data_IF_183272311540
#
_entry.id   IF_183272311540
#
_cell.length_a   1.000
_cell.length_b   1.000
_cell.length_c   1.000
_cell.angle_alpha   90.00
_cell.angle_beta   90.00
_cell.angle_gamma   90.00
#
_symmetry.space_group_name_H-M   'P 1'
#
loop_
_entity.id
_entity.type
_entity.pdbx_description
1 polymer ?
#
# COMPACT_ATOMS: atom_id res chain seq x y z
N UNK A 1 -29.52 15.58 -19.95
CA UNK A 1 -29.13 17.05 -20.04
C UNK A 1 -28.28 17.44 -19.26
N UNK A 2 -26.64 17.38 -19.83
CA UNK A 2 -25.73 18.31 -19.31
C UNK A 2 -25.40 19.87 -19.21
N UNK A 3 -26.05 20.04 -18.04
CA UNK A 3 -26.33 21.40 -17.47
C UNK A 3 -25.09 22.48 -17.67
N UNK A 4 -24.89 22.93 -18.98
CA UNK A 4 -23.64 23.66 -19.58
C UNK A 4 -22.15 23.00 -19.09
N UNK A 5 -22.14 22.18 -18.29
CA UNK A 5 -21.01 22.02 -18.02
C UNK A 5 -20.21 20.53 -18.91
N UNK A 6 -20.31 20.85 -19.80
CA UNK A 6 -18.79 19.97 -20.87
C UNK A 6 -17.80 21.16 -21.41
N UNK A 7 -16.89 20.10 -21.87
CA UNK A 7 -15.36 21.37 -21.73
C UNK A 7 -15.54 21.98 -22.92
N UNK A 8 -16.44 21.96 -24.00
CA UNK A 8 -16.36 22.97 -25.09
C UNK A 8 -17.30 24.17 -24.16
N UNK A 9 -18.04 24.22 -23.12
CA UNK A 9 -18.82 25.31 -22.31
C UNK A 9 -18.11 25.87 -21.26
N UNK A 10 -17.21 25.35 -20.57
CA UNK A 10 -16.73 25.43 -19.16
C UNK A 10 -15.13 25.66 -19.41
N UNK A 11 -14.82 27.08 -18.77
CA UNK A 11 -13.47 27.44 -18.39
C UNK A 11 -13.70 27.06 -17.06
N UNK A 12 -12.02 26.05 -16.61
CA UNK A 12 -11.49 26.36 -15.16
C UNK A 12 -10.42 26.75 -14.90
N UNK A 13 -9.67 27.62 -14.74
CA UNK A 13 -8.37 28.39 -13.97
C UNK A 13 -8.48 28.73 -13.10
N UNK A 14 -6.57 29.21 -12.60
CA UNK A 14 -6.31 29.82 -11.57
C UNK A 14 -6.15 30.99 -12.62
N UNK A 15 -5.98 32.46 -11.95
CA UNK A 15 -6.10 33.75 -12.62
C UNK A 15 -4.48 34.37 -12.35
N UNK A 16 -3.73 33.57 -11.89
CA UNK A 16 -1.97 33.72 -12.08
C UNK A 16 -1.47 32.29 -12.95
N UNK A 17 -2.46 31.13 -12.51
CA UNK A 17 -1.82 29.81 -13.74
C UNK A 17 -0.97 29.22 -12.81
N UNK A 18 -0.97 29.14 -11.41
CA UNK A 18 0.54 28.96 -10.77
C UNK A 18 0.42 27.41 -10.10
N UNK A 19 1.34 26.65 -9.91
CA UNK A 19 1.32 25.55 -8.82
C UNK A 19 1.90 25.48 -7.55
N UNK A 20 2.61 26.73 -6.88
CA UNK A 20 3.38 27.18 -6.10
C UNK A 20 2.07 27.37 -4.89
N UNK A 21 2.57 26.97 -3.86
CA UNK A 21 1.92 27.48 -2.33
C UNK A 21 1.77 29.41 -2.26
N UNK A 22 2.69 29.97 -2.86
CA UNK A 22 2.89 31.44 -2.54
C UNK A 22 1.74 32.04 -3.40
N UNK A 23 0.99 33.27 -2.67
CA UNK A 23 -0.06 33.68 -3.43
C UNK A 23 0.55 34.64 -4.45
N UNK A 24 0.82 34.27 -5.63
CA UNK A 24 0.92 34.89 -7.21
C UNK A 24 0.56 36.80 -6.58
N UNK A 25 -0.49 37.39 -6.01
CA UNK A 25 -0.81 38.13 -5.74
C UNK A 25 -0.10 39.46 -5.40
N UNK A 26 0.35 38.73 -4.08
CA UNK A 26 1.45 39.34 -3.41
C UNK A 26 2.67 38.90 -3.61
N UNK A 27 3.30 37.43 -4.07
CA UNK A 27 4.72 37.59 -4.61
C UNK A 27 5.25 38.27 -6.12
N UNK A 28 4.22 38.31 -7.12
CA UNK A 28 4.48 38.87 -7.90
C UNK A 28 4.96 40.47 -8.28
N UNK A 29 5.90 40.98 -8.86
CA UNK A 29 5.89 42.27 -9.48
C UNK A 29 4.47 42.93 -9.99
N UNK A 30 4.04 43.99 -10.09
CA UNK A 30 2.86 44.41 -10.66
C UNK A 30 2.77 44.14 -12.36
N UNK A 31 3.97 44.62 -12.97
CA UNK A 31 4.34 43.99 -14.20
C UNK A 31 4.35 42.93 -14.49
N UNK A 32 4.79 41.87 -14.08
CA UNK A 32 4.63 40.88 -14.02
C UNK A 32 2.85 39.78 -13.88
N UNK A 33 2.24 40.95 -12.86
CA UNK A 33 0.90 40.62 -12.64
C UNK A 33 -0.21 40.96 -13.58
N UNK A 34 0.20 41.95 -14.15
CA UNK A 34 -0.36 42.81 -15.36
C UNK A 34 -0.19 41.60 -16.79
N UNK A 35 0.80 41.24 -16.86
CA UNK A 35 0.67 40.35 -17.71
C UNK A 35 -0.09 39.05 -17.83
N UNK A 36 -0.03 38.18 -16.69
CA UNK A 36 -1.03 37.43 -16.17
C UNK A 36 -2.22 37.61 -16.53
N UNK A 37 -2.64 39.19 -15.81
CA UNK A 37 -4.27 39.65 -15.97
C UNK A 37 -4.42 40.04 -17.51
N UNK A 38 -3.53 40.06 -18.12
CA UNK A 38 -3.85 40.61 -19.48
C UNK A 38 -4.21 39.74 -20.47
N UNK A 39 -3.15 38.79 -19.99
CA UNK A 39 -3.48 37.12 -20.80
C UNK A 39 -4.67 36.68 -19.95
N UNK A 40 -5.12 36.32 -18.95
CA UNK A 40 -6.15 35.69 -19.03
C UNK A 40 -7.70 36.88 -18.86
N UNK A 41 -7.41 37.96 -19.19
CA UNK A 41 -8.83 39.17 -19.41
C UNK A 41 -8.35 38.56 -21.21
N UNK A 42 -7.60 38.56 -22.00
CA UNK A 42 -7.61 38.31 -23.38
C UNK A 42 -8.39 36.96 -23.93
N UNK A 43 -7.74 35.46 -22.74
CA UNK A 43 -8.38 34.53 -23.67
C UNK A 43 -9.75 34.70 -22.91
N UNK A 44 -10.55 35.16 -21.68
CA UNK A 44 -11.67 35.60 -21.16
C UNK A 44 -12.46 36.28 -22.33
N UNK A 45 -12.05 36.92 -23.00
CA UNK A 45 -12.63 37.88 -23.87
C UNK A 45 -13.47 37.36 -25.23
N UNK A 46 -12.36 36.07 -25.64
CA UNK A 46 -12.53 35.22 -26.35
C UNK A 46 -13.31 34.25 -26.48
N UNK A 47 -13.44 33.86 -25.59
CA UNK A 47 -14.00 32.60 -25.10
C UNK A 47 -15.59 32.31 -25.32
N UNK A 48 -16.01 31.60 -25.70
CA UNK A 48 -17.84 31.14 -25.35
C UNK A 48 -17.85 30.54 -24.56
N UNK A 49 -17.26 30.19 -23.98
CA UNK A 49 -17.88 29.82 -22.17
C UNK A 49 -18.63 30.64 -21.27
N UNK A 50 -20.33 29.56 -21.04
CA UNK A 50 -21.04 30.50 -20.74
C UNK A 50 -21.02 30.22 -19.00
N UNK A 51 -20.09 29.60 -18.74
CA UNK A 51 -19.87 28.99 -17.39
C UNK A 51 -18.36 28.87 -17.01
N UNK A 52 -17.75 29.88 -15.89
CA UNK A 52 -16.48 29.54 -15.39
C UNK A 52 -16.09 29.33 -14.09
N UNK A 53 -15.29 28.44 -13.71
CA UNK A 53 -15.00 28.05 -12.55
C UNK A 53 -13.84 28.21 -12.07
N UNK A 54 -13.73 29.35 -11.05
CA UNK A 54 -12.47 30.15 -10.57
C UNK A 54 -11.66 29.70 -9.57
N UNK A 55 -10.65 29.56 -9.14
CA UNK A 55 -9.72 28.92 -8.30
C UNK A 55 -9.44 29.94 -7.61
N UNK A 56 -9.70 29.89 -6.11
CA UNK A 56 -9.33 30.53 -4.95
C UNK A 56 -9.73 32.09 -4.43
N UNK A 57 -9.41 31.82 -3.28
CA UNK A 57 -9.89 33.05 -2.43
C UNK A 57 -9.19 34.91 -2.65
N UNK A 58 -7.83 34.91 -2.78
CA UNK A 58 -7.37 36.17 -3.74
C UNK A 58 -7.75 36.41 -4.61
N UNK A 59 -8.29 35.46 -5.79
CA UNK A 59 -8.68 35.51 -7.38
C UNK A 59 -9.51 35.75 -7.11
N UNK A 60 -10.38 35.59 -6.47
CA UNK A 60 -11.99 36.24 -6.21
C UNK A 60 -11.78 37.31 -5.85
N UNK A 61 -11.11 37.78 -4.54
CA UNK A 61 -11.21 39.57 -4.04
C UNK A 61 -10.63 40.18 -5.42
N UNK A 62 -9.86 40.11 -6.29
CA UNK A 62 -8.96 40.86 -7.15
C UNK A 62 -10.48 40.68 -8.25
N UNK A 63 -10.56 39.49 -8.46
CA UNK A 63 -11.73 39.74 -9.49
C UNK A 63 -12.95 40.53 -9.72
N UNK A 64 -13.38 40.65 -8.48
CA UNK A 64 -14.59 41.51 -8.04
C UNK A 64 -14.09 43.14 -7.94
N UNK A 65 -13.44 43.57 -7.47
CA UNK A 65 -12.47 44.67 -8.04
C UNK A 65 -12.36 45.08 -9.84
N UNK A 66 -12.03 44.03 -10.80
CA UNK A 66 -11.95 44.46 -12.02
C UNK A 66 -13.27 44.10 -12.98
N UNK A 67 -14.20 43.75 -12.37
CA UNK A 67 -14.90 42.80 -13.21
C UNK A 67 -16.75 43.38 -12.52
N UNK A 68 -17.69 43.71 -13.52
CA UNK A 68 -18.79 43.86 -12.64
C UNK A 68 -19.34 42.66 -11.97
N UNK A 69 -19.46 42.30 -11.15
CA UNK A 69 -20.31 41.19 -10.69
C UNK A 69 -21.61 41.37 -9.79
N UNK A 70 -22.45 40.80 -10.31
CA UNK A 70 -23.68 40.09 -9.39
C UNK A 70 -24.13 39.04 -8.86
N UNK A 71 -24.26 39.16 -7.38
CA UNK A 71 -24.36 37.73 -6.70
C UNK A 71 -26.11 37.23 -7.33
N UNK A 72 -25.70 35.81 -7.35
CA UNK A 72 -27.05 35.38 -7.84
C UNK A 72 -27.39 34.12 -7.07
N UNK A 73 -28.17 34.45 -5.72
CA UNK A 73 -28.13 33.27 -4.68
C UNK A 73 -29.49 32.42 -5.17
N UNK A 74 -28.64 31.16 -5.34
CA UNK A 74 -29.50 29.68 -5.49
C UNK A 74 -30.33 29.32 -4.16
N UNK A 75 -31.66 29.05 -4.49
CA UNK A 75 -32.78 28.42 -3.53
C UNK A 75 -32.58 26.19 -3.24
N UNK A 76 -33.19 25.97 -2.07
CA UNK A 76 -33.78 24.98 -2.02
C UNK A 76 -32.16 24.41 -2.09
N UNK A 77 -32.12 23.25 -2.25
CA UNK A 77 -31.01 22.06 -2.22
C UNK A 77 -29.58 22.42 -2.70
N UNK A 78 -29.60 23.91 -3.28
CA UNK A 78 -28.54 24.40 -3.24
C UNK A 78 -27.99 25.76 -2.97
N UNK A 79 -28.98 26.19 -1.69
CA UNK A 79 -29.06 27.18 -1.00
C UNK A 79 -27.54 27.04 -0.05
N UNK A 80 -26.90 28.32 -0.21
CA UNK A 80 -25.37 27.88 0.09
C UNK A 80 -24.90 28.30 -0.68
N UNK A 81 -24.54 27.95 -2.15
CA UNK A 81 -24.11 28.06 -3.12
C UNK A 81 -23.71 29.24 -4.00
N UNK A 82 -23.07 30.07 -4.05
CA UNK A 82 -22.85 31.54 -4.78
C UNK A 82 -22.46 31.27 -6.40
N UNK A 83 -23.11 31.69 -6.82
CA UNK A 83 -22.80 31.74 -8.51
C UNK A 83 -22.81 33.53 -8.42
N UNK A 84 -22.33 33.93 -9.32
CA UNK A 84 -22.04 35.56 -9.75
C UNK A 84 -22.08 35.55 -11.23
N UNK A 85 -22.83 36.51 -11.73
CA UNK A 85 -23.36 37.07 -13.17
C UNK A 85 -22.59 37.96 -13.43
N UNK A 86 -21.21 38.16 -14.34
CA UNK A 86 -20.49 38.88 -14.72
C UNK A 86 -21.24 39.62 -15.90
N UNK A 87 -21.30 40.70 -15.98
CA UNK A 87 -22.21 41.99 -16.53
C UNK A 87 -20.95 42.72 -17.48
N UNK A 88 -21.70 42.94 -19.03
CA UNK A 88 -20.31 43.45 -19.23
C UNK A 88 -20.70 45.45 -18.86
N UNK A 89 -19.57 46.03 -19.16
CA UNK A 89 -19.74 47.14 -18.30
C UNK A 89 -20.46 48.15 -19.07
N UNK A 90 -20.81 48.38 -20.14
CA UNK A 90 -21.32 48.99 -21.45
C UNK A 90 -22.61 49.10 -21.39
N UNK A 91 -23.01 47.49 -21.28
CA UNK A 91 -24.46 47.59 -22.34
C UNK A 91 -25.27 46.93 -21.39
N UNK A 92 -25.23 46.58 -19.83
CA UNK A 92 -25.93 45.72 -18.92
C UNK A 92 -26.09 43.85 -19.45
N UNK A 93 -25.43 43.68 -20.46
CA UNK A 93 -25.85 42.33 -21.26
C UNK A 93 -25.30 41.52 -20.08
N UNK A 94 -25.39 40.43 -20.23
CA UNK A 94 -24.96 38.90 -19.06
C UNK A 94 -24.13 38.71 -20.10
N UNK A 95 -22.67 38.42 -19.81
CA UNK A 95 -21.44 37.99 -20.27
C UNK A 95 -21.47 36.43 -19.96
N UNK A 96 -21.24 36.05 -18.74
CA UNK A 96 -21.16 34.72 -17.89
C UNK A 96 -21.70 34.14 -16.68
N UNK A 97 -21.87 33.35 -16.17
CA UNK A 97 -21.74 33.07 -14.89
C UNK A 97 -20.50 32.54 -14.76
N UNK A 98 -19.84 32.66 -13.07
CA UNK A 98 -18.67 32.44 -12.60
C UNK A 98 -19.15 31.73 -11.41
N UNK A 99 -18.10 30.86 -10.90
CA UNK A 99 -18.54 30.01 -9.91
C UNK A 99 -16.94 29.91 -9.02
N UNK A 100 -16.91 30.91 -7.73
CA UNK A 100 -15.69 30.83 -7.26
C UNK A 100 -15.23 29.17 -6.38
N UNK A 101 -14.43 28.74 -6.46
CA UNK A 101 -14.47 27.97 -5.44
C UNK A 101 -13.22 27.51 -5.10
N UNK A 102 -13.14 27.19 -4.09
CA UNK A 102 -11.85 26.92 -3.04
C UNK A 102 -10.15 25.90 -4.23
N UNK A 103 -9.34 26.72 -3.73
CA UNK A 103 -7.88 26.33 -4.66
C UNK A 103 -7.77 24.79 -4.52
N UNK A 104 -7.92 24.14 -5.15
CA UNK A 104 -7.21 22.44 -5.11
C UNK A 104 -6.03 22.09 -4.50
N UNK A 105 -5.52 23.28 -4.06
CA UNK A 105 -4.00 23.68 -3.20
C UNK A 105 -4.59 23.24 -2.02
N UNK A 106 -5.60 24.33 -1.53
CA UNK A 106 -6.04 23.84 0.07
C UNK A 106 -6.85 23.32 0.34
N UNK A 107 -7.29 22.23 -0.50
CA UNK A 107 -7.35 20.64 -0.27
C UNK A 107 -6.11 19.73 -0.14
N UNK A 108 -5.52 20.30 -0.91
CA UNK A 108 -3.86 19.24 -0.57
C UNK A 108 -2.97 19.91 0.24
N UNK A 109 -3.05 21.08 0.42
CA UNK A 109 -2.11 21.65 1.74
C UNK A 109 -2.29 22.31 2.79
N UNK A 110 -3.49 22.59 2.50
CA UNK A 110 -3.78 23.37 4.08
C UNK A 110 -3.76 22.57 4.78
N UNK A 111 -3.46 23.07 5.89
CA UNK A 111 -3.44 22.24 7.15
C UNK A 111 -4.88 22.04 7.50
N UNK A 112 -4.98 21.28 8.29
CA UNK A 112 -6.62 20.73 8.58
C UNK A 112 -7.61 21.80 9.50
N UNK A 113 -7.50 22.65 10.03
CA UNK A 113 -7.76 23.65 10.71
C UNK A 113 -7.64 25.14 10.08
N UNK A 114 -7.34 24.70 8.95
CA UNK A 114 -7.82 26.23 7.91
C UNK A 114 -9.05 26.35 7.18
N UNK A 115 -10.11 24.97 6.92
CA UNK A 115 -10.99 25.24 6.50
C UNK A 115 -12.66 25.31 7.15
N UNK A 116 -11.76 25.26 8.27
CA UNK A 116 -13.12 26.60 9.63
C UNK A 116 -14.00 27.20 9.57
N UNK A 117 -13.75 27.76 8.34
CA UNK A 117 -14.76 29.06 8.42
C UNK A 117 -16.01 29.38 6.54
N UNK A 118 -17.02 28.41 6.30
CA UNK A 118 -18.25 28.38 6.43
C UNK A 118 -18.72 27.45 5.80
N UNK A 119 -18.58 26.00 5.99
CA UNK A 119 -19.63 25.00 5.57
C UNK A 119 -19.67 23.96 7.32
N UNK A 120 -19.13 24.27 8.23
CA UNK A 120 -19.53 23.58 8.87
C UNK A 120 -20.63 24.34 10.10
N UNK A 121 -21.40 23.63 10.20
CA UNK A 121 -22.60 23.73 11.41
C UNK A 121 -22.14 22.61 12.27
N UNK A 122 -22.22 23.16 13.42
CA UNK A 122 -21.90 21.85 14.15
C UNK A 122 -22.85 20.92 14.39
N UNK A 123 -23.05 19.93 14.39
CA UNK A 123 -24.37 18.91 14.47
C UNK A 123 -23.52 17.36 14.42
N UNK A 124 -24.02 16.70 15.34
CA UNK A 124 -23.47 15.37 14.81
C UNK A 124 -23.33 14.60 13.70
N UNK A 125 -22.23 14.31 13.13
CA UNK A 125 -21.91 13.61 12.03
C UNK A 125 -22.92 12.53 11.39
N UNK A 126 -23.23 12.96 10.38
CA UNK A 126 -24.60 11.75 10.07
C UNK A 126 -24.23 11.49 8.59
N UNK A 127 -23.94 9.58 8.49
CA UNK A 127 -23.83 9.12 7.45
C UNK A 127 -24.32 9.65 6.38
N UNK A 128 -25.88 9.72 6.64
CA UNK A 128 -27.13 10.66 5.58
C UNK A 128 -25.95 11.79 5.14
N UNK A 129 -25.63 12.68 5.64
CA UNK A 129 -25.27 13.83 5.50
C UNK A 129 -24.29 13.85 3.88
N UNK A 130 -23.45 12.78 3.91
CA UNK A 130 -22.36 12.40 2.56
C UNK A 130 -23.20 12.27 1.46
N UNK A 131 -23.65 13.16 0.16
CA UNK A 131 -23.85 13.11 -1.11
C UNK A 131 -23.74 11.38 -1.61
N UNK A 132 -24.95 11.04 -1.60
CA UNK A 132 -25.01 9.46 -2.56
C UNK A 132 -23.88 9.29 -3.53
N UNK A 133 -23.02 10.32 -4.34
CA UNK A 133 -22.49 9.61 -5.06
C UNK A 133 -21.04 9.61 -4.69
N UNK A 134 -20.82 10.44 -3.19
CA UNK A 134 -19.59 9.94 -2.96
C UNK A 134 -19.58 8.54 -1.93
N UNK A 135 -21.03 8.68 -1.51
CA UNK A 135 -20.91 7.36 -0.72
C UNK A 135 -21.03 6.20 -2.04
N UNK A 136 -21.20 6.47 -3.19
CA UNK A 136 -21.27 4.86 -4.11
C UNK A 136 -19.66 4.88 -4.35
N UNK A 137 -19.31 6.47 -4.48
CA UNK A 137 -17.61 6.37 -5.16
C UNK A 137 -16.70 5.31 -3.90
N UNK A 138 -17.02 5.89 -2.39
CA UNK A 138 -16.10 5.06 -1.54
C UNK A 138 -16.53 4.13 -1.56
N UNK A 139 -17.89 3.80 -1.66
CA UNK A 139 -18.00 1.76 -2.00
C UNK A 139 -17.33 1.36 -2.92
N UNK A 140 -17.18 1.96 -3.77
CA UNK A 140 -16.31 1.44 -5.03
C UNK A 140 -14.73 1.20 -4.85
N UNK A 141 -14.26 1.87 -3.85
CA UNK A 141 -12.52 1.91 -3.85
C UNK A 141 -12.20 0.40 -3.23
N UNK A 142 -11.73 -0.28 -3.55
CA UNK A 142 -11.36 -1.71 -3.27
C UNK A 142 -10.31 -1.69 -1.80
N UNK A 143 -9.37 -0.41 -2.04
CA UNK A 143 -7.96 -0.18 -0.92
C UNK A 143 -9.01 0.70 -0.18
N UNK A 144 -10.19 1.39 -0.13
CA UNK A 144 -11.01 1.71 1.26
C UNK A 144 -12.06 0.36 1.90
N UNK A 145 -11.95 -0.81 1.11
CA UNK A 145 -12.33 -1.96 2.24
C UNK A 145 -11.99 -1.84 3.81
N UNK A 146 -12.74 -2.90 4.19
CA UNK A 146 -12.22 -3.46 5.62
C UNK A 146 -12.47 -5.36 5.42
N UNK A 147 -11.44 -5.60 5.16
CA UNK A 147 -12.01 -7.51 5.19
C UNK A 147 -12.98 -7.41 3.49
N UNK A 148 -13.23 -6.96 2.60
CA UNK A 148 -13.76 -6.81 1.51
C UNK A 148 -15.07 -5.93 1.58
N UNK A 149 -15.48 -5.46 2.65
CA UNK A 149 -16.53 -4.88 3.02
C UNK A 149 -16.52 -3.37 3.02
N UNK A 150 -17.48 -2.89 2.34
CA UNK A 150 -17.34 -1.17 2.05
C UNK A 150 -18.07 -0.51 3.40
N UNK A 151 -18.14 0.39 3.51
CA UNK A 151 -18.48 1.47 4.72
C UNK A 151 -19.81 1.83 4.15
N UNK A 152 -20.75 0.98 5.01
CA UNK A 152 -22.47 1.53 4.94
C UNK A 152 -23.19 2.55 5.82
N UNK A 153 -22.33 2.98 6.85
CA UNK A 153 -22.50 4.28 8.20
C UNK A 153 -21.31 4.88 8.83
N UNK A 154 -21.63 5.35 9.18
CA UNK A 154 -20.29 6.54 9.78
C UNK A 154 -19.51 6.10 10.56
N UNK A 155 -20.14 4.56 11.42
CA UNK A 155 -18.71 4.26 12.06
C UNK A 155 -17.76 3.25 11.30
N UNK A 156 -18.70 2.47 10.06
CA UNK A 156 -17.83 2.25 9.26
C UNK A 156 -16.34 2.86 8.76
N UNK A 157 -17.06 4.38 8.33
CA UNK A 157 -16.06 5.82 7.85
C UNK A 157 -15.14 6.20 8.64
N UNK A 158 -15.62 5.52 9.80
CA UNK A 158 -14.19 6.09 11.12
C UNK A 158 -13.63 4.88 11.51
N UNK A 159 -13.96 3.61 10.92
CA UNK A 159 -12.90 2.49 11.05
C UNK A 159 -12.05 2.52 10.06
N UNK A 160 -12.22 2.87 8.51
CA UNK A 160 -11.53 3.43 7.47
C UNK A 160 -10.58 4.91 7.98
N UNK A 161 -11.38 5.82 8.45
CA UNK A 161 -10.06 6.77 8.92
C UNK A 161 -9.07 6.87 9.86
N UNK A 162 -9.49 5.93 10.81
CA UNK A 162 -7.71 5.74 11.71
C UNK A 162 -6.43 5.53 10.91
N UNK A 163 -6.99 3.88 10.26
CA UNK A 163 -6.34 3.33 9.20
C UNK A 163 -5.58 4.45 8.37
N UNK A 164 -6.16 5.03 7.64
CA UNK A 164 -5.96 6.10 6.29
C UNK A 164 -4.71 7.00 7.01
N UNK A 165 -5.44 7.55 7.61
CA UNK A 165 -4.48 8.79 8.37
C UNK A 165 -3.28 8.42 9.50
N UNK A 166 -3.20 6.77 9.84
CA UNK A 166 -2.46 6.12 10.95
C UNK A 166 -2.60 6.91 11.98
N UNK A 167 -3.67 7.56 12.48
CA UNK A 167 -4.21 7.77 13.52
C UNK A 167 -5.02 6.80 14.48
N UNK A 168 -5.16 7.06 15.70
CA UNK A 168 -6.37 6.61 16.54
C UNK A 168 -7.45 6.64 15.92
N UNK A 169 -8.60 5.22 16.08
CA UNK A 169 -9.57 5.54 15.45
C UNK A 169 -10.44 6.14 16.59
N UNK A 170 -11.45 7.42 15.69
CA UNK A 170 -11.87 8.11 16.61
C UNK A 170 -13.25 7.93 16.44
N UNK A 171 -13.47 8.14 18.04
CA UNK A 171 -14.72 7.77 18.33
C UNK A 171 -15.88 8.40 18.04
N UNK A 172 -17.01 8.66 17.06
CA UNK A 172 -18.36 9.53 17.05
C UNK A 172 -18.52 10.03 18.19
N UNK A 173 -18.62 9.89 19.38
CA UNK A 173 -18.91 10.88 20.52
C UNK A 173 -18.28 12.16 20.39
N UNK A 174 -16.67 11.95 20.13
CA UNK A 174 -15.68 12.97 20.25
C UNK A 174 -15.25 13.79 18.92
N UNK A 175 -16.02 13.69 17.96
CA UNK A 175 -16.14 13.93 16.78
C UNK A 175 -17.24 15.77 16.50
N UNK A 176 -16.43 16.78 16.96
CA UNK A 176 -16.90 18.04 16.61
C UNK A 176 -16.48 18.18 15.15
N UNK A 177 -16.53 17.28 14.36
CA UNK A 177 -15.87 17.70 12.24
C UNK A 177 -16.82 17.74 12.00
N UNK A 178 -17.41 17.83 10.50
CA UNK A 178 -18.40 17.39 9.46
C UNK A 178 -18.20 16.04 8.72
N UNK A 179 -19.30 15.05 8.02
CA UNK A 179 -18.91 14.27 8.09
C UNK A 179 -18.19 14.26 6.94
N UNK A 180 -18.45 15.50 5.86
CA UNK A 180 -17.85 15.83 4.81
C UNK A 180 -16.30 16.19 4.50
N UNK A 181 -15.67 16.65 5.50
CA UNK A 181 -14.60 16.33 6.29
C UNK A 181 -13.86 15.52 6.71
N UNK A 182 -14.21 14.75 7.63
CA UNK A 182 -13.62 12.93 7.63
C UNK A 182 -13.71 12.80 5.90
N UNK A 183 -14.72 12.76 5.41
CA UNK A 183 -14.70 12.12 4.23
C UNK A 183 -13.42 12.78 3.24
N UNK A 184 -13.38 13.80 3.37
CA UNK A 184 -12.15 14.45 2.40
C UNK A 184 -10.78 14.47 2.84
N UNK A 185 -10.48 14.25 4.33
CA UNK A 185 -9.22 13.51 4.58
C UNK A 185 -9.27 12.23 3.92
N UNK A 186 -10.04 11.36 4.25
CA UNK A 186 -9.96 9.82 3.40
C UNK A 186 -9.66 10.19 2.57
N UNK A 187 -10.11 10.76 1.47
CA UNK A 187 -9.92 11.18 -0.32
C UNK A 187 -8.56 11.59 -0.47
N UNK A 188 -8.24 12.53 0.02
CA UNK A 188 -6.81 13.24 0.25
C UNK A 188 -5.59 12.34 0.16
N UNK A 189 -5.54 11.62 1.67
CA UNK A 189 -4.88 10.30 2.25
C UNK A 189 -5.12 9.28 1.11
N UNK A 190 -6.28 8.65 0.69
CA UNK A 190 -5.93 7.86 -0.26
C UNK A 190 -5.67 7.94 -1.31
N UNK A 191 -5.61 8.75 -1.95
CA UNK A 191 -4.64 9.26 -3.34
C UNK A 191 -4.02 9.21 -3.34
N UNK A 192 -3.25 10.37 -2.27
CA UNK A 192 -1.57 10.07 -2.25
C UNK A 192 -0.91 8.68 -1.68
N UNK A 193 -1.67 7.57 -1.27
CA UNK A 193 -1.55 6.34 -1.06
C UNK A 193 -1.34 5.29 -2.75
N UNK A 194 -2.51 5.54 -3.14
CA UNK A 194 -2.49 5.02 -4.86
C UNK A 194 -1.13 5.81 -5.62
N UNK A 195 -1.05 7.18 -5.59
CA UNK A 195 -0.14 7.99 -6.32
C UNK A 195 1.47 7.56 -5.82
N UNK A 196 1.78 7.05 -4.28
CA UNK A 196 2.38 6.17 -4.26
C UNK A 196 2.93 4.89 -4.50
N UNK A 197 1.92 4.17 -4.31
CA UNK A 197 2.23 2.69 -5.01
C UNK A 197 2.18 3.07 -6.54
N UNK A 198 1.75 3.72 -7.56
CA UNK A 198 2.16 3.74 -9.06
C UNK A 198 3.62 4.25 -9.14
N UNK A 199 4.41 4.78 -8.09
CA UNK A 199 5.65 5.27 -8.33
C UNK A 199 6.95 3.93 -8.43
N UNK A 200 7.62 3.92 -9.21
CA UNK A 200 8.27 3.13 -9.22
C UNK A 200 9.37 2.94 -8.38
N UNK A 201 8.95 1.83 -7.74
CA UNK A 201 9.51 1.19 -6.33
C UNK A 201 10.88 0.34 -6.72
N UNK A 202 12.05 0.88 -6.16
CA UNK A 202 13.37 -0.63 -6.25
C UNK A 202 13.21 -1.75 -5.95
N UNK A 203 11.85 -2.18 -5.55
CA UNK A 203 11.46 -3.37 -5.98
C UNK A 203 10.80 -3.98 -6.45
N UNK A 204 10.25 -3.78 -7.35
CA UNK A 204 9.17 -3.38 -8.33
C UNK A 204 9.65 -4.94 -9.59
N UNK A 205 11.04 -4.85 -9.68
CA UNK A 205 11.26 -5.89 -10.39
C UNK A 205 11.41 -7.52 -9.72
N UNK A 206 11.44 -7.40 -8.61
CA UNK A 206 11.55 -8.30 -7.57
C UNK A 206 10.10 -9.03 -7.17
N UNK A 207 9.39 -8.29 -7.60
CA UNK A 207 7.65 -8.51 -7.31
C UNK A 207 6.46 -8.85 -8.59
N UNK A 208 6.14 -9.27 -7.93
CA UNK A 208 4.58 -9.68 -9.40
C UNK A 208 3.05 -8.97 -8.37
N UNK A 209 2.59 -8.38 -9.56
CA UNK A 209 1.01 -7.85 -8.94
C UNK A 209 0.55 -9.46 -8.79
N UNK A 210 -0.77 -9.12 -7.67
CA UNK A 210 -1.92 -10.40 -7.85
C UNK A 210 -3.41 -9.34 -8.27
N UNK A 211 -4.36 -10.10 -8.74
CA UNK A 211 -5.17 -9.75 -9.21
C UNK A 211 -6.47 -9.57 -8.52
N UNK A 212 -6.92 -9.48 -6.90
CA UNK A 212 -7.63 -9.30 -6.99
C UNK A 212 -7.10 -8.74 -4.90
N UNK A 213 -7.90 -7.47 -4.70
CA UNK A 213 -7.76 -7.12 -3.71
C UNK A 213 -7.63 -7.83 -2.01
N UNK A 214 -6.83 -7.86 -1.51
CA UNK A 214 -6.68 -8.98 -0.05
C UNK A 214 -7.04 -8.42 1.17
N UNK A 215 -7.53 -8.51 2.01
CA UNK A 215 -7.81 -8.35 3.14
C UNK A 215 -6.33 -8.12 3.81
N UNK A 216 -5.91 -7.26 5.11
CA UNK A 216 -4.82 -7.28 5.94
C UNK A 216 -5.24 -7.08 7.52
N UNK A 217 -3.96 -7.36 8.06
CA UNK A 217 -3.79 -6.97 9.86
C UNK A 217 -2.31 -6.91 9.87
N UNK A 218 -2.62 -5.53 11.17
CA UNK A 218 -1.51 -5.57 11.92
C UNK A 218 -0.21 -6.13 12.02
N UNK A 219 0.19 -7.47 12.14
CA UNK A 219 1.51 -7.95 12.14
C UNK A 219 1.64 -8.14 13.76
N UNK A 220 1.76 -7.18 14.86
CA UNK A 220 1.60 -7.02 16.09
C UNK A 220 0.60 -7.13 16.41
N UNK A 221 -0.36 -6.24 16.68
CA UNK A 221 -1.74 -6.12 17.56
C UNK A 221 -3.19 -6.79 16.94
N UNK A 222 -2.44 -7.44 15.55
CA UNK A 222 -3.54 -8.14 15.12
C UNK A 222 -4.85 -7.29 14.64
N UNK A 223 -4.67 -6.24 14.82
CA UNK A 223 -5.94 -5.42 14.68
C UNK A 223 -6.37 -4.97 13.11
N UNK A 224 -7.41 -4.95 12.81
CA UNK A 224 -8.10 -5.20 11.43
C UNK A 224 -7.37 -3.70 10.33
N UNK A 225 -7.07 -3.57 8.95
CA UNK A 225 -6.12 -3.19 7.95
C UNK A 225 -7.06 -2.53 6.86
N UNK A 226 -7.35 -1.77 6.03
CA UNK A 226 -7.40 -1.62 4.77
C UNK A 226 -6.91 -2.39 3.99
N UNK A 227 -8.01 -3.19 3.39
CA UNK A 227 -7.64 -4.23 2.27
C UNK A 227 -6.25 -3.99 1.25
N UNK A 228 -5.92 -4.26 0.61
CA UNK A 228 -4.68 -3.82 -0.22
C UNK A 228 -5.04 -4.38 -1.49
N UNK A 229 -5.20 -3.29 -2.16
CA UNK A 229 -6.50 -3.00 -3.66
C UNK A 229 -4.78 -3.70 -5.11
N UNK A 230 -3.65 -3.64 -3.68
CA UNK A 230 -2.61 -3.68 -5.35
C UNK A 230 -1.63 -4.97 -4.62
N UNK A 231 -2.06 -5.99 -4.39
CA UNK A 231 -1.21 -7.09 -3.45
C UNK A 231 0.21 -7.44 -4.51
N UNK A 232 1.37 -7.17 -3.69
CA UNK A 232 2.41 -7.50 -4.15
C UNK A 232 3.01 -8.86 -4.02
N UNK A 233 3.42 -10.01 -4.61
CA UNK A 233 3.97 -11.73 -4.55
C UNK A 233 5.24 -11.39 -4.74
N UNK A 234 5.90 -12.08 -4.24
CA UNK A 234 7.78 -11.92 -4.38
C UNK A 234 7.67 -12.79 -5.47
N UNK A 235 8.52 -12.07 -7.03
CA UNK A 235 8.81 -12.52 -7.95
C UNK A 235 9.10 -14.54 -7.91
N UNK A 236 10.43 -14.44 -7.32
CA UNK A 236 10.64 -16.31 -7.02
C UNK A 236 10.16 -16.72 -5.87
N UNK A 237 8.99 -16.51 -5.58
CA UNK A 237 8.14 -16.94 -4.86
C UNK A 237 7.04 -16.74 -4.51
N UNK A 238 5.80 -16.63 -5.20
CA UNK A 238 4.43 -15.94 -5.95
C UNK A 238 3.64 -16.89 -4.93
N UNK A 239 3.81 -17.61 -3.98
CA UNK A 239 2.78 -17.87 -3.02
C UNK A 239 3.12 -16.48 -1.72
N UNK A 240 4.28 -16.40 -1.25
CA UNK A 240 4.75 -15.31 -0.45
C UNK A 240 3.99 -14.03 -0.80
N UNK A 241 3.60 -13.11 -0.10
CA UNK A 241 2.72 -12.30 -0.30
C UNK A 241 3.97 -10.79 0.17
N UNK A 242 4.30 -10.07 -0.25
CA UNK A 242 4.82 -8.97 0.06
C UNK A 242 4.62 -8.06 1.01
N UNK A 243 4.90 -7.69 2.65
CA UNK A 243 4.25 -6.99 3.46
C UNK A 243 4.64 -6.04 3.24
N UNK A 244 3.62 -4.78 3.80
CA UNK A 244 4.32 -3.29 3.90
C UNK A 244 4.51 -2.30 5.15
N UNK A 245 5.37 -2.09 5.11
CA UNK A 245 5.88 -1.28 6.11
C UNK A 245 5.48 -0.50 6.99
N UNK A 246 4.64 -0.67 8.12
CA UNK A 246 3.76 0.58 9.21
C UNK A 246 4.92 1.11 9.78
N UNK A 247 5.73 2.19 9.17
CA UNK A 247 6.54 3.16 10.03
C UNK A 247 5.94 3.50 11.72
N UNK A 248 4.91 4.15 11.45
CA UNK A 248 4.44 4.67 12.92
C UNK A 248 3.43 3.65 13.33
N UNK A 249 3.65 2.38 12.98
CA UNK A 249 2.23 1.40 13.46
C UNK A 249 1.36 1.75 12.49
N UNK A 250 0.32 0.40 13.25
CA UNK A 250 -1.20 0.82 12.48
C UNK A 250 -2.15 1.42 12.84
N UNK A 251 -1.80 2.68 14.05
CA UNK A 251 -2.56 3.54 14.30
C UNK A 251 -3.30 3.55 15.84
N UNK A 252 -3.57 1.77 16.06
CA UNK A 252 -3.93 1.42 17.36
C UNK A 252 -3.02 2.10 18.49
N UNK A 253 -3.63 1.93 19.62
CA UNK A 253 -3.02 2.84 20.50
C UNK A 253 -2.07 1.46 21.07
N UNK A 254 -2.18 0.29 21.25
CA UNK A 254 -1.56 -0.72 21.81
C UNK A 254 0.04 -0.93 20.35
N UNK A 255 -0.28 -0.73 19.08
CA UNK A 255 1.13 0.08 18.10
C UNK A 255 1.76 1.28 18.21
N UNK A 256 1.02 2.28 19.09
CA UNK A 256 1.39 3.46 19.12
C UNK A 256 2.56 3.47 20.09
N UNK A 257 2.59 2.47 21.68
CA UNK A 257 3.20 2.05 22.56
C UNK A 257 4.29 1.91 22.16
N UNK A 258 4.70 0.99 21.31
CA UNK A 258 5.85 0.27 21.05
C UNK A 258 6.81 0.70 19.81
N UNK A 259 7.96 1.15 19.86
CA UNK A 259 8.67 1.85 19.23
C UNK A 259 9.51 1.33 18.07
N UNK A 260 8.89 -0.39 17.92
CA UNK A 260 9.48 -0.96 16.78
C UNK A 260 9.24 -1.10 15.36
N UNK A 261 9.48 -1.37 14.56
CA UNK A 261 8.34 -2.19 12.55
C UNK A 261 7.37 -2.85 13.09
N UNK A 262 6.56 -2.48 12.67
CA UNK A 262 4.92 -3.12 12.05
C UNK A 262 5.38 -3.34 11.24
N UNK A 263 4.62 -4.35 10.24
CA UNK A 263 3.84 -4.58 8.79
C UNK A 263 2.52 -5.07 8.62
N UNK A 264 2.11 -4.52 7.64
CA UNK A 264 0.58 -5.02 7.28
C UNK A 264 0.74 -6.13 6.38
N UNK A 265 0.49 -7.56 7.10
CA UNK A 265 0.59 -8.66 6.51
C UNK A 265 -1.57 -8.97 6.00
N UNK A 266 -1.24 -10.03 5.53
CA UNK A 266 -2.66 -10.73 5.25
C UNK A 266 -3.33 -11.11 6.52
N UNK A 267 -4.78 -11.03 5.69
CA UNK A 267 -5.51 -11.63 6.98
C UNK A 267 -5.80 -13.05 7.63
N UNK A 268 -5.47 -13.73 6.30
CA UNK A 268 -5.17 -15.28 6.13
C UNK A 268 -3.67 -15.34 6.95
N UNK A 269 -3.49 -16.26 7.88
CA UNK A 269 -2.32 -16.70 8.67
C UNK A 269 -1.67 -17.62 7.55
N UNK A 270 -2.37 -18.81 7.06
CA UNK A 270 -1.79 -19.55 5.78
C UNK A 270 -0.85 -19.02 4.60
N UNK A 271 -1.55 -17.70 4.42
CA UNK A 271 -0.64 -17.00 2.95
C UNK A 271 0.78 -16.80 3.93
N UNK A 272 1.89 -17.42 3.62
CA UNK A 272 3.34 -16.57 4.29
C UNK A 272 3.45 -15.65 3.25
N UNK A 273 3.75 -14.52 4.53
CA UNK A 273 4.88 -13.28 3.92
C UNK A 273 6.25 -12.82 3.87
N UNK A 274 6.75 -12.04 2.67
CA UNK A 274 8.09 -11.55 3.41
C UNK A 274 8.10 -9.97 3.87
N UNK A 275 8.91 -9.51 3.98
CA UNK A 275 9.26 -8.01 4.10
C UNK A 275 10.09 -7.39 2.66
N UNK A 276 9.07 -6.12 2.37
CA UNK A 276 9.66 -5.73 1.89
C UNK A 276 11.21 -5.17 1.06
N UNK A 277 12.12 -6.00 1.56
CA UNK A 277 13.41 -5.76 1.42
C UNK A 277 13.94 -6.43 0.17
N UNK A 278 14.43 -5.72 -0.47
CA UNK A 278 15.57 -6.49 -2.26
C UNK A 278 16.02 -8.06 -1.44
N UNK A 279 16.75 -7.14 -0.52
CA UNK A 279 17.68 -8.73 -0.14
C UNK A 279 16.76 -10.21 0.27
N UNK A 280 15.57 -9.89 0.57
CA UNK A 280 14.79 -10.98 1.20
C UNK A 280 14.19 -11.55 -0.58
N UNK A 281 13.62 -10.48 -1.04
CA UNK A 281 12.73 -10.56 -2.45
C UNK A 281 13.62 -11.22 -3.29
N UNK A 282 14.95 -11.21 -3.27
CA UNK A 282 16.12 -11.91 -4.50
C UNK A 282 16.15 -13.24 -3.62
N UNK A 283 16.37 -13.84 -2.27
CA UNK A 283 16.33 -15.12 -1.90
C UNK A 283 15.59 -15.95 -3.08
N UNK A 284 16.05 -17.02 -3.40
CA UNK A 284 14.63 -18.05 -3.94
C UNK A 284 14.20 -19.00 -2.33
N UNK A 285 13.17 -19.56 -3.50
CA UNK A 285 12.06 -20.13 -2.47
C UNK A 285 12.80 -20.83 -1.36
N UNK A 286 12.33 -20.81 0.18
CA UNK A 286 13.43 -21.55 0.89
C UNK A 286 12.92 -22.96 1.52
N UNK A 287 11.33 -22.89 0.90
CA UNK A 287 10.83 -24.38 1.12
C UNK A 287 11.51 -25.30 0.43
N UNK A 288 12.22 -26.22 1.30
CA UNK A 288 11.91 -27.65 0.82
C UNK A 288 12.17 -28.92 0.10
N UNK A 289 12.44 -28.15 -1.34
CA UNK A 289 12.57 -29.16 -2.54
C UNK A 289 13.33 -29.91 -2.30
N UNK A 290 14.61 -29.63 -1.18
CA UNK A 290 15.75 -30.53 -1.12
C UNK A 290 15.15 -31.56 0.03
N UNK A 291 14.11 -31.43 0.77
CA UNK A 291 13.57 -32.61 1.68
C UNK A 291 13.00 -33.91 0.89
N UNK A 292 12.59 -33.78 -0.50
CA UNK A 292 12.13 -34.50 -1.29
C UNK A 292 12.74 -35.32 -2.08
N UNK A 293 14.12 -34.51 -2.29
CA UNK A 293 14.73 -34.70 -3.23
C UNK A 293 16.40 -35.10 -2.59
N UNK A 294 16.78 -34.82 -1.83
CA UNK A 294 18.31 -34.76 -0.92
C UNK A 294 18.33 -35.70 0.48
N UNK A 295 16.35 -36.24 1.37
CA UNK A 295 16.18 -37.27 1.88
C UNK A 295 15.98 -38.64 1.36
N UNK A 296 16.57 -39.72 2.22
CA UNK A 296 16.09 -40.79 2.27
C UNK A 296 14.73 -40.93 2.31
N UNK A 297 13.79 -42.04 2.08
CA UNK A 297 12.91 -42.13 2.43
C UNK A 297 12.42 -43.69 2.28
N UNK A 298 12.08 -44.82 2.90
CA UNK A 298 11.47 -46.23 2.80
C UNK A 298 12.44 -47.06 3.05
N UNK A 299 12.52 -47.78 2.20
CA UNK A 299 13.76 -48.59 1.80
C UNK A 299 14.91 -48.70 1.82
N UNK A 300 15.21 -47.13 1.45
CA UNK A 300 16.64 -46.57 1.65
C UNK A 300 16.76 -45.92 2.97
N UNK A 301 16.20 -46.13 3.93
CA UNK A 301 16.96 -45.82 5.38
C UNK A 301 17.73 -46.95 5.77
N UNK A 302 17.30 -48.06 5.59
CA UNK A 302 17.73 -49.86 6.09
C UNK A 302 19.32 -49.55 6.47
N UNK A 303 19.78 -50.08 7.60
CA UNK A 303 21.32 -50.06 8.10
C UNK A 303 21.21 -48.59 8.76
N UNK A 304 20.16 -47.56 8.66
CA UNK A 304 20.47 -46.22 9.58
C UNK A 304 19.78 -46.03 10.91
N UNK A 305 20.04 -45.65 11.83
CA UNK A 305 19.38 -45.32 13.86
C UNK A 305 18.30 -45.03 13.12
N UNK A 306 17.03 -45.91 13.75
CA UNK A 306 15.88 -44.95 13.17
C UNK A 306 15.64 -43.76 14.77
N UNK A 307 16.37 -43.52 15.71
CA UNK A 307 16.27 -43.16 16.55
C UNK A 307 17.56 -42.64 17.30
N UNK A 308 17.95 -41.35 17.31
CA UNK A 308 19.50 -40.75 17.01
C UNK A 308 19.50 -40.32 18.50
N UNK A 309 20.43 -40.15 19.66
CA UNK A 309 20.71 -39.57 20.31
C UNK A 309 21.31 -38.17 19.80
N UNK A 310 20.89 -36.59 20.38
CA UNK A 310 21.23 -35.16 19.89
C UNK A 310 21.70 -34.45 20.96
N UNK A 311 22.66 -33.91 20.41
CA UNK A 311 23.25 -32.79 21.91
C UNK A 311 22.86 -31.06 21.16
N UNK A 312 22.53 -30.35 22.26
CA UNK A 312 22.60 -29.08 21.83
C UNK A 312 24.09 -28.57 21.51
N UNK A 313 24.55 -27.81 20.28
CA UNK A 313 25.99 -27.73 20.23
C UNK A 313 26.34 -26.64 21.16
N UNK A 314 25.80 -25.37 20.84
CA UNK A 314 25.87 -24.64 22.33
C UNK A 314 26.70 -24.65 23.80
N UNK A 315 25.75 -25.08 24.53
CA UNK A 315 26.08 -25.39 25.35
C UNK A 315 26.53 -27.39 25.74
N UNK A 316 26.61 -28.01 25.18
CA UNK A 316 27.11 -29.38 25.24
C UNK A 316 26.83 -30.10 26.58
N UNK A 317 26.07 -29.66 27.16
CA UNK A 317 25.71 -30.46 28.13
C UNK A 317 24.81 -31.86 28.06
N UNK A 318 25.59 -32.49 29.10
CA UNK A 318 25.26 -34.07 29.09
C UNK A 318 23.94 -34.26 29.48
N UNK A 319 23.54 -33.62 30.20
CA UNK A 319 22.34 -33.50 31.10
C UNK A 319 21.27 -33.32 30.02
N UNK A 320 21.51 -32.63 29.19
CA UNK A 320 20.23 -32.42 28.37
C UNK A 320 20.37 -33.08 26.69
N UNK A 321 21.27 -34.47 26.82
CA UNK A 321 20.95 -35.38 25.63
C UNK A 321 19.48 -35.55 25.45
N UNK A 322 19.19 -35.26 24.04
CA UNK A 322 17.53 -35.17 23.37
C UNK A 322 17.48 -36.62 22.43
N UNK A 323 16.19 -37.42 22.28
CA UNK A 323 16.39 -38.17 20.94
C UNK A 323 15.63 -37.92 20.10
N UNK A 324 16.10 -37.87 18.75
CA UNK A 324 15.45 -37.38 17.73
C UNK A 324 14.55 -38.66 17.05
N UNK A 325 13.32 -39.02 17.08
CA UNK A 325 12.54 -40.19 17.06
C UNK A 325 12.24 -40.09 15.47
N UNK A 326 12.78 -38.91 14.91
CA UNK A 326 12.54 -39.21 13.40
C UNK A 326 13.72 -38.66 12.76
N UNK A 327 14.72 -38.82 12.80
CA UNK A 327 16.21 -38.97 11.80
C UNK A 327 15.90 -38.42 10.54
N UNK A 328 16.46 -37.38 10.15
CA UNK A 328 16.51 -37.59 8.71
C UNK A 328 17.72 -37.45 8.56
N UNK A 329 18.13 -38.54 7.37
CA UNK A 329 19.61 -38.61 6.35
C UNK A 329 19.11 -38.32 4.83
N UNK A 330 20.75 -37.85 4.59
CA UNK A 330 20.95 -38.00 2.89
C UNK A 330 21.15 -38.60 2.15
N UNK A 331 20.81 -38.44 0.97
CA UNK A 331 20.81 -39.46 -0.33
C UNK A 331 22.13 -39.83 -0.94
N UNK A 332 22.68 -39.47 -0.54
CA UNK A 332 24.01 -39.44 -0.25
C UNK A 332 24.81 -41.14 -0.50
N UNK A 333 25.87 -41.52 -0.95
CA UNK A 333 26.43 -42.60 -0.82
C UNK A 333 27.07 -42.86 0.57
N UNK A 334 27.79 -41.55 1.62
CA UNK A 334 27.85 -41.56 2.52
C UNK A 334 26.88 -40.84 3.37
N UNK A 335 25.65 -41.45 4.26
CA UNK A 335 24.60 -40.67 4.49
C UNK A 335 24.64 -39.52 6.08
N UNK A 336 24.09 -38.32 5.95
CA UNK A 336 24.16 -37.39 6.72
C UNK A 336 23.16 -37.28 7.24
N UNK A 337 23.83 -37.13 8.65
CA UNK A 337 22.34 -36.59 9.67
C UNK A 337 21.77 -34.82 9.67
N UNK A 338 20.32 -34.44 9.04
CA UNK A 338 20.04 -33.41 9.15
C UNK A 338 19.54 -32.88 10.25
N UNK A 339 20.59 -32.08 10.85
CA UNK A 339 19.83 -31.35 12.38
C UNK A 339 18.57 -30.74 12.64
N UNK A 340 17.93 -31.34 13.71
CA UNK A 340 16.51 -30.83 13.95
C UNK A 340 17.21 -28.86 14.82
N UNK A 341 15.97 -28.02 14.73
CA UNK A 341 16.28 -26.77 16.02
C UNK A 341 15.23 -26.80 16.77
N UNK A 342 15.42 -28.34 17.72
CA UNK A 342 13.92 -27.87 18.92
C UNK A 342 14.86 -26.68 20.04
N UNK A 343 13.98 -26.07 21.44
CA UNK A 343 14.67 -25.41 21.52
C UNK A 343 15.77 -26.01 23.19
N UNK A 344 16.68 -25.82 23.55
CA UNK A 344 17.05 -26.04 24.42
C UNK A 344 16.91 -25.70 25.83
N UNK A 345 16.60 -26.38 26.76
CA UNK A 345 15.86 -26.11 27.71
C UNK A 345 17.06 -26.21 28.91
N UNK A 346 18.39 -26.13 28.33
CA UNK A 346 19.78 -25.58 29.44
C UNK A 346 20.03 -24.13 29.59
N UNK A 347 20.35 -23.89 27.87
CA UNK A 347 20.47 -22.39 27.57
C UNK A 347 19.51 -21.85 27.10
N UNK A 348 18.41 -21.99 27.00
CA UNK A 348 17.40 -21.25 26.44
C UNK A 348 17.03 -20.69 24.82
N UNK A 349 18.25 -20.78 24.10
CA UNK A 349 18.47 -20.39 22.62
C UNK A 349 17.32 -21.59 21.97
N UNK A 350 16.78 -20.33 21.23
CA UNK A 350 15.97 -20.86 19.96
C UNK A 350 16.27 -21.41 18.82
N UNK A 351 17.62 -21.05 18.27
CA UNK A 351 18.26 -21.11 17.39
C UNK A 351 19.90 -21.70 16.91
N UNK A 352 19.99 -22.81 18.26
CA UNK A 352 20.73 -23.84 18.48
C UNK A 352 20.67 -24.31 17.22
N UNK A 353 21.71 -24.89 16.80
CA UNK A 353 21.69 -26.56 15.68
C UNK A 353 22.17 -27.76 16.68
N UNK A 354 21.69 -28.37 16.76
CA UNK A 354 21.63 -29.82 17.46
C UNK A 354 22.24 -30.71 16.68
N UNK A 355 23.43 -31.86 17.30
CA UNK A 355 24.77 -32.15 16.52
C UNK A 355 24.26 -33.78 17.55
N UNK A 356 24.41 -34.97 16.92
CA UNK A 356 24.60 -36.39 17.01
C UNK A 356 25.58 -36.22 18.39
N UNK A 357 25.36 -36.97 18.99
CA UNK A 357 26.07 -37.46 20.48
C UNK A 357 27.15 -38.27 20.03
N UNK A 358 27.37 -39.13 18.96
CA UNK A 358 27.93 -40.18 18.59
C UNK A 358 28.94 -39.47 17.26
N UNK A 359 30.44 -39.28 17.59
CA UNK A 359 31.25 -38.19 16.63
C UNK A 359 31.24 -38.72 15.03
N UNK A 360 31.00 -40.39 15.53
CA UNK A 360 31.15 -40.98 13.86
C UNK A 360 29.65 -40.44 12.85
N UNK A 361 28.92 -40.15 13.31
CA UNK A 361 28.06 -39.59 12.67
C UNK A 361 27.75 -38.40 11.92
N UNK A 362 28.27 -37.91 10.70
CA UNK A 362 28.56 -37.04 10.01
C UNK A 362 27.06 -36.10 10.18
N UNK A 363 26.71 -34.81 9.81
CA UNK A 363 25.59 -33.94 10.02
C UNK A 363 25.66 -33.03 9.28
N UNK A 364 24.42 -32.57 8.93
CA UNK A 364 24.45 -31.25 7.81
C UNK A 364 23.63 -29.90 8.60
N UNK A 365 23.17 -28.91 8.80
CA UNK A 365 22.52 -27.70 9.22
C UNK A 365 21.15 -27.61 7.62
N UNK A 366 20.34 -27.69 7.70
CA UNK A 366 19.08 -27.93 7.06
C UNK A 366 19.54 -26.33 5.93
N UNK A 367 19.80 -25.51 6.31
CA UNK A 367 20.48 -24.06 5.80
C UNK A 367 21.80 -24.35 5.00
N UNK A 368 22.43 -25.30 5.45
CA UNK A 368 23.70 -25.48 4.50
C UNK A 368 22.93 -26.31 3.25
N UNK A 369 22.52 -27.31 3.51
CA UNK A 369 22.00 -27.81 2.37
C UNK A 369 21.35 -27.38 1.42
N UNK A 370 20.49 -25.97 1.61
CA UNK A 370 19.55 -24.67 0.88
C UNK A 370 20.65 -24.33 0.02
N UNK A 371 21.93 -24.46 0.32
CA UNK A 371 22.60 -23.65 -0.54
C UNK A 371 23.59 -24.32 -1.27
N UNK A 372 23.56 -25.82 -0.98
CA UNK A 372 24.46 -26.58 -2.29
C UNK A 372 23.30 -27.35 -3.25
N UNK A 373 22.15 -27.11 -2.62
CA UNK A 373 20.85 -27.82 -3.27
C UNK A 373 20.89 -27.49 -5.13
N UNK A 374 20.95 -25.82 -5.23
CA UNK A 374 20.83 -25.39 -6.44
C UNK A 374 22.34 -25.94 -7.25
N UNK A 375 23.19 -26.25 -6.78
CA UNK A 375 24.45 -26.24 -7.46
C UNK A 375 24.05 -27.94 -7.82
N UNK A 376 23.84 -28.79 -6.95
CA UNK A 376 23.54 -29.70 -7.23
C UNK A 376 22.23 -30.10 -8.44
N UNK A 377 20.93 -29.19 -8.31
CA UNK A 377 20.44 -29.30 -9.83
C UNK A 377 20.82 -28.41 -11.27
N UNK A 378 22.16 -28.30 -10.98
CA UNK A 378 22.62 -27.26 -12.16
C UNK A 378 23.49 -28.60 -12.71
N UNK A 379 24.29 -28.60 -11.71
CA UNK A 379 25.28 -30.26 -11.99
C UNK A 379 24.30 -31.66 -12.74
N UNK A 380 23.05 -31.78 -11.80
CA UNK A 380 22.22 -32.76 -12.54
C UNK A 380 21.64 -32.55 -13.86
N UNK A 381 21.09 -31.29 -14.10
CA UNK A 381 20.97 -30.93 -15.47
C UNK A 381 21.73 -31.26 -16.92
N UNK A 382 22.79 -30.57 -16.20
CA UNK A 382 24.22 -30.58 -17.55
C UNK A 382 24.76 -32.31 -17.36
N UNK A 383 24.74 -33.11 -16.36
CA UNK A 383 24.84 -34.67 -16.41
C UNK A 383 23.88 -35.12 -17.40
N UNK A 384 22.44 -34.87 -17.23
CA UNK A 384 21.43 -35.52 -18.15
C UNK A 384 21.84 -34.97 -18.97
N UNK A 385 22.06 -33.49 -19.50
CA UNK A 385 22.02 -32.87 -21.24
C UNK A 385 23.53 -33.82 -21.51
N UNK A 386 24.59 -34.47 -21.08
CA UNK A 386 25.46 -34.61 -21.51
C UNK A 386 25.46 -35.95 -21.72
N UNK A 387 24.39 -37.18 -20.97
CA UNK A 387 23.99 -38.16 -21.28
C UNK A 387 22.90 -38.66 -22.43
N UNK A 388 22.68 -37.67 -23.09
CA UNK A 388 21.50 -37.37 -24.08
C UNK A 388 22.32 -36.59 -24.96
N UNK A 389 23.43 -36.36 -25.14
CA UNK A 389 24.26 -36.01 -25.47
C UNK A 389 25.21 -37.31 -26.39
N UNK A 390 25.70 -38.25 -25.29
CA UNK A 390 26.68 -39.06 -25.65
C UNK A 390 25.21 -40.20 -26.19
N UNK A 391 24.41 -40.40 -26.04
CA UNK A 391 23.23 -41.21 -26.73
C UNK A 391 23.04 -41.33 -28.00
N UNK A 392 22.96 -39.69 -28.43
CA UNK A 392 22.46 -38.92 -29.31
C UNK A 392 23.95 -39.63 -30.60
N UNK A 393 25.19 -39.29 -29.89
CA UNK A 393 26.55 -39.62 -30.83
C UNK A 393 26.59 -41.48 -30.75
N UNK A 394 26.05 -41.84 -30.17
CA UNK A 394 26.56 -43.30 -29.78
C UNK A 394 25.09 -44.03 -31.26
N UNK A 395 23.85 -43.39 -30.69
CA UNK A 395 23.13 -43.96 -32.42
C UNK A 395 23.10 -43.14 -33.85
N UNK A 396 24.08 -42.07 -34.08
CA UNK A 396 24.64 -41.91 -35.10
C UNK A 396 26.16 -42.64 -35.74
N UNK A 397 26.59 -43.58 -35.03
CA UNK A 397 27.78 -44.36 -35.39
C UNK A 397 27.05 -45.78 -35.75
N UNK A 398 26.41 -45.79 -35.37
CA UNK A 398 25.17 -47.57 -35.72
C UNK A 398 24.25 -47.55 -36.83
N UNK A 399 24.09 -46.06 -37.34
CA UNK A 399 23.24 -46.02 -38.77
C UNK A 399 24.61 -45.89 -39.65
#
# INVERSE_FOLDING_TARGET
>A
MSAGFTSDKVLIFDHTFRRDPVDGMTAYPPDVLQVHESFTSKIRSHMAAVFEVVWGAPVRERMKKTHRFEEFQLWGRYSGVSIFLEWEMDVSRLKRFVMFVAHPEAMIYGEPGILDGEFDLPGTARWEDLPRALRSWLRGQDGLKVQGEAAKSMSGLLEIHGPVLNKPVVVEADLHVSTTNIFMQIVTRYYRLIAWAARDSSINSLTVYGTEPMPRKCSRCRSRLLDDPFPRFKKMDKERYVAHVLKRGCGSDICQANQGLGFAILWDDEIVWAQSKAKILRRPKMKADWVDVMLRQGLSLAGLPDVLPIICRACKDSANIQKDEEPRWTIEATPRYVTRKPRCKVCSRKDTTWCPVDPDITWLDPAAIGKYFPQSQEERKETQAARRRQRKRTIRYQT
#
